data_IF_166196124814
#
_entry.id   IF_166196124814
#
_cell.length_a   1.000
_cell.length_b   1.000
_cell.length_c   1.000
_cell.angle_alpha   90.00
_cell.angle_beta   90.00
_cell.angle_gamma   90.00
#
_symmetry.space_group_name_H-M   'P 1'
#
loop_
_entity.id
_entity.type
_entity.pdbx_description
1 polymer ?
#
# COMPACT_ATOMS: atom_id res chain seq x y z
N UNK A 1 1.29 0.05 7.21
CA UNK A 1 1.86 -0.03 6.25
C UNK A 1 3.11 0.97 6.30
N UNK A 2 4.78 0.54 6.23
CA UNK A 2 5.50 1.14 6.83
C UNK A 2 6.63 0.67 5.31
N UNK A 3 7.30 2.56 5.67
CA UNK A 3 8.07 3.26 4.63
C UNK A 3 9.48 2.33 4.54
N UNK A 4 9.82 2.24 3.63
CA UNK A 4 11.95 1.55 3.12
C UNK A 4 12.28 2.64 3.18
N UNK A 5 12.26 3.58 3.52
CA UNK A 5 12.80 5.07 3.37
C UNK A 5 12.59 5.22 5.15
N UNK A 6 13.98 5.16 5.79
CA UNK A 6 13.87 5.17 7.61
C UNK A 6 13.98 6.56 7.69
N UNK A 7 13.36 7.80 6.56
CA UNK A 7 13.42 9.13 6.88
C UNK A 7 11.60 9.13 6.88
N UNK A 8 10.80 8.97 7.56
CA UNK A 8 9.39 9.22 7.57
C UNK A 8 8.97 10.89 7.01
N UNK A 9 8.11 11.22 6.58
CA UNK A 9 7.54 12.19 6.85
C UNK A 9 6.52 12.61 8.09
N UNK A 10 6.74 13.61 7.92
CA UNK A 10 5.81 14.14 9.47
C UNK A 10 4.22 14.02 9.70
N UNK A 11 3.60 13.40 8.31
CA UNK A 11 2.32 12.78 8.14
C UNK A 11 2.45 11.37 8.46
N UNK A 12 3.41 11.00 7.92
CA UNK A 12 3.81 9.30 8.46
C UNK A 12 3.49 8.63 9.94
N UNK A 13 4.61 9.83 11.02
CA UNK A 13 4.75 9.78 11.81
C UNK A 13 3.35 10.00 12.59
N UNK A 14 2.50 11.06 12.50
CA UNK A 14 1.33 11.59 12.96
C UNK A 14 0.29 10.27 12.57
N UNK A 15 0.79 9.80 11.14
CA UNK A 15 -0.56 8.68 11.21
C UNK A 15 -0.34 7.12 11.79
N UNK A 16 0.65 6.95 12.15
CA UNK A 16 1.53 6.02 13.22
C UNK A 16 0.82 5.96 14.63
N UNK A 17 1.43 7.36 15.28
CA UNK A 17 0.85 7.95 16.50
C UNK A 17 -1.00 7.38 16.47
N UNK A 18 -1.42 7.80 15.28
CA UNK A 18 -2.89 7.66 15.65
C UNK A 18 -3.45 6.36 15.46
N UNK A 19 -2.95 5.55 14.54
CA UNK A 19 -2.81 4.07 14.91
C UNK A 19 -2.82 3.32 16.10
N UNK A 20 -1.45 3.55 16.99
CA UNK A 20 -1.57 3.43 18.15
C UNK A 20 -2.69 3.55 19.22
N UNK A 21 -3.10 5.32 19.16
CA UNK A 21 -4.07 5.89 19.66
C UNK A 21 -5.55 4.91 19.18
N UNK A 22 -5.60 5.00 18.35
CA UNK A 22 -6.92 3.97 17.68
C UNK A 22 -6.87 3.02 18.30
N UNK A 23 -6.07 1.76 18.18
CA UNK A 23 -5.72 0.64 18.79
C UNK A 23 -5.69 0.31 20.17
N UNK A 24 -5.73 1.20 21.13
CA UNK A 24 -5.68 1.44 22.11
C UNK A 24 -7.38 1.51 22.31
N UNK A 25 -7.99 2.58 21.54
CA UNK A 25 -9.43 3.01 21.83
C UNK A 25 -10.53 1.44 21.94
N UNK A 26 -10.05 0.68 20.49
CA UNK A 26 -10.83 -0.13 20.03
C UNK A 26 -10.49 -1.14 20.80
N UNK A 27 -9.18 -1.61 21.67
CA UNK A 27 -9.34 -2.79 22.40
C UNK A 27 -9.73 -2.40 23.83
N UNK A 28 -9.95 -1.21 24.21
CA UNK A 28 -10.56 -0.47 25.39
C UNK A 28 -11.87 -1.10 25.32
N UNK A 29 -13.04 -0.92 24.33
CA UNK A 29 -14.07 -1.80 23.90
C UNK A 29 -14.43 -2.57 25.16
N UNK A 30 -15.99 -2.62 25.54
CA UNK A 30 -16.54 -3.71 26.65
C UNK A 30 -16.15 -5.13 25.71
N UNK A 31 -16.41 -4.93 24.66
CA UNK A 31 -16.53 -6.47 23.41
C UNK A 31 -15.29 -7.28 23.63
N UNK A 32 -13.89 -6.47 23.64
CA UNK A 32 -12.58 -7.13 24.16
C UNK A 32 -12.52 -6.95 25.74
N UNK A 33 -13.16 -7.14 26.30
CA UNK A 33 -13.05 -7.05 27.93
C UNK A 33 -12.98 -8.51 28.77
N UNK A 34 -13.66 -10.29 27.86
CA UNK A 34 -13.07 -11.31 27.94
C UNK A 34 -11.61 -11.34 27.26
N UNK A 35 -11.27 -10.85 26.21
CA UNK A 35 -10.10 -11.16 25.85
C UNK A 35 -9.01 -10.49 25.78
N UNK A 36 -9.01 -9.51 26.00
CA UNK A 36 -7.65 -8.41 26.29
C UNK A 36 -7.24 -8.97 27.21
N UNK A 37 -5.82 -9.01 27.28
CA UNK A 37 -5.00 -9.14 28.48
C UNK A 37 -4.59 -7.55 28.54
N UNK A 38 -3.19 -7.48 29.55
CA UNK A 38 -2.37 -5.93 29.64
C UNK A 38 -1.78 -5.73 28.31
N UNK A 39 -1.95 -4.63 27.83
CA UNK A 39 -0.87 -3.78 26.81
C UNK A 39 0.21 -4.69 27.03
N UNK A 40 1.14 -4.98 25.75
CA UNK A 40 2.15 -5.07 25.72
C UNK A 40 3.36 -4.68 25.33
N UNK A 41 2.78 -3.84 23.93
CA UNK A 41 3.70 -2.81 23.74
C UNK A 41 2.59 -1.69 22.73
N UNK A 42 3.38 -0.58 23.06
CA UNK A 42 4.07 -0.17 24.06
C UNK A 42 4.17 -0.14 25.50
N UNK A 43 3.23 -0.52 26.02
CA UNK A 43 2.80 -0.66 27.24
C UNK A 43 2.21 0.94 27.74
N UNK A 44 1.68 0.64 28.96
CA UNK A 44 0.92 1.56 29.16
C UNK A 44 1.42 2.91 30.53
N UNK A 45 2.56 2.77 30.24
CA UNK A 45 3.84 3.92 30.75
C UNK A 45 4.02 4.84 29.82
N UNK A 46 3.41 4.53 28.01
CA UNK A 46 3.83 5.30 27.13
C UNK A 46 2.55 5.94 26.81
N UNK A 47 1.89 6.99 26.76
CA UNK A 47 1.41 8.43 27.03
C UNK A 47 0.82 9.27 26.53
N UNK A 48 2.31 10.07 26.41
CA UNK A 48 2.38 11.37 25.45
C UNK A 48 2.82 10.97 24.16
N UNK A 49 2.27 12.07 23.22
CA UNK A 49 2.77 12.08 21.95
C UNK A 49 4.23 11.93 21.11
N UNK A 50 5.07 11.94 22.17
CA UNK A 50 6.69 12.17 22.45
C UNK A 50 7.36 10.65 22.45
N UNK A 51 6.69 10.30 23.50
CA UNK A 51 6.78 8.75 23.73
C UNK A 51 6.59 7.72 22.79
N UNK A 52 4.99 8.00 22.25
CA UNK A 52 4.87 7.44 20.99
C UNK A 52 5.60 7.41 19.83
N UNK A 53 6.19 8.56 19.62
CA UNK A 53 6.87 8.63 18.75
C UNK A 53 8.36 7.88 18.76
N UNK A 54 8.61 8.05 19.48
CA UNK A 54 10.12 7.55 20.11
C UNK A 54 9.37 5.75 19.86
N UNK A 55 9.14 5.33 20.34
CA UNK A 55 8.40 4.11 20.31
C UNK A 55 8.17 3.47 18.62
N UNK A 56 7.70 4.65 17.96
CA UNK A 56 7.05 3.77 17.19
C UNK A 56 8.36 4.14 16.35
N UNK A 57 9.62 4.82 16.08
CA UNK A 57 10.92 4.93 16.03
C UNK A 57 11.61 4.19 15.87
N UNK A 58 11.38 3.06 17.15
CA UNK A 58 12.54 2.23 17.36
C UNK A 58 11.92 0.84 17.13
N UNK A 59 10.53 0.63 17.25
CA UNK A 59 9.74 -0.34 16.28
C UNK A 59 9.38 -0.70 15.06
N UNK A 60 8.89 0.39 14.75
CA UNK A 60 8.99 0.70 13.40
C UNK A 60 9.69 0.04 12.08
N UNK A 61 8.76 -1.27 11.38
CA UNK A 61 9.77 -2.16 10.56
C UNK A 61 8.80 -2.37 9.49
N UNK A 62 9.41 -2.54 8.05
CA UNK A 62 8.77 -2.89 6.86
C UNK A 62 7.69 -3.47 6.59
N UNK A 63 6.74 -3.22 5.95
CA UNK A 63 5.67 -4.27 5.51
C UNK A 63 5.91 -5.53 4.66
N UNK A 64 7.29 -5.16 3.99
CA UNK A 64 7.42 -5.70 3.15
C UNK A 64 6.83 -5.67 1.37
N UNK A 65 6.63 -4.57 1.46
CA UNK A 65 5.83 -4.00 0.45
C UNK A 65 6.57 -2.67 -0.52
N UNK A 66 7.71 -2.96 -0.85
CA UNK A 66 8.53 -2.15 -1.66
C UNK A 66 8.05 -2.28 -3.47
N UNK A 67 7.84 -0.89 -3.87
CA UNK A 67 6.83 -0.64 -5.22
C UNK A 67 7.37 0.39 -5.47
N UNK A 68 6.99 0.87 -6.62
CA UNK A 68 6.88 2.39 -7.37
C UNK A 68 7.84 2.46 -7.69
N UNK A 69 9.62 2.06 -7.44
CA UNK A 69 10.61 2.50 -8.47
C UNK A 69 10.57 2.34 -9.83
N UNK A 70 10.02 2.00 -10.71
CA UNK A 70 10.00 1.54 -11.82
C UNK A 70 8.28 2.61 -12.72
N UNK A 71 8.10 3.14 -11.61
CA UNK A 71 7.26 3.88 -11.76
C UNK A 71 6.17 3.63 -13.11
N UNK A 72 5.33 3.36 -13.65
CA UNK A 72 4.19 3.98 -14.82
C UNK A 72 3.64 5.17 -14.58
N UNK A 73 3.88 5.57 -15.97
CA UNK A 73 3.25 7.12 -15.91
C UNK A 73 3.05 7.42 -17.91
N UNK A 74 2.76 9.02 -18.11
CA UNK A 74 2.32 9.18 -19.45
C UNK A 74 3.99 9.54 -20.03
N UNK A 75 3.56 9.75 -21.26
CA UNK A 75 5.34 10.24 -21.72
C UNK A 75 5.40 12.17 -21.36
N UNK A 76 4.05 12.73 -20.66
CA UNK A 76 4.93 13.86 -19.94
C UNK A 76 4.77 13.68 -18.86
N UNK A 77 4.69 12.38 -18.05
CA UNK A 77 5.27 12.56 -16.67
C UNK A 77 7.00 12.07 -16.45
N UNK A 78 8.06 13.10 -15.83
CA UNK A 78 9.18 13.32 -16.23
C UNK A 78 9.67 12.32 -14.92
N UNK A 79 8.57 11.51 -14.26
CA UNK A 79 9.80 10.47 -12.87
C UNK A 79 9.35 8.77 -13.87
N UNK A 80 7.94 9.21 -14.56
CA UNK A 80 7.91 7.72 -15.54
C UNK A 80 9.15 6.61 -15.78
N UNK A 81 9.20 5.75 -15.62
CA UNK A 81 10.38 4.79 -16.01
C UNK A 81 9.55 3.71 -16.99
N UNK A 82 8.33 3.61 -17.33
CA UNK A 82 7.64 2.49 -18.57
C UNK A 82 6.35 3.46 -18.61
N UNK A 83 6.03 3.00 -19.46
CA UNK A 83 5.30 3.25 -20.04
C UNK A 83 3.81 2.76 -19.92
N UNK A 84 2.42 3.13 -20.15
CA UNK A 84 1.13 1.70 -19.63
C UNK A 84 1.23 0.79 -20.64
N UNK A 85 1.42 0.77 -21.23
CA UNK A 85 2.19 -0.81 -22.05
C UNK A 85 3.25 -1.27 -21.29
N UNK A 86 3.98 -1.15 -19.75
CA UNK A 86 4.85 -1.53 -19.61
C UNK A 86 6.36 -1.07 -20.32
N UNK A 87 6.58 -0.77 -20.83
CA UNK A 87 7.93 -0.65 -21.74
C UNK A 87 8.26 0.34 -20.97
N UNK A 88 9.94 0.68 -21.32
CA UNK A 88 10.64 1.38 -20.93
C UNK A 88 11.03 2.27 -21.47
N UNK A 89 10.51 3.52 -21.39
CA UNK A 89 11.17 4.51 -22.34
C UNK A 89 12.26 4.83 -22.44
N UNK A 90 12.81 5.20 -23.55
CA UNK A 90 14.27 5.48 -24.55
C UNK A 90 15.05 3.77 -24.99
N UNK A 91 13.82 2.88 -24.42
CA UNK A 91 14.49 1.56 -25.44
C UNK A 91 13.66 0.91 -25.84
N UNK A 92 14.27 -0.38 -26.81
CA UNK A 92 13.06 -1.09 -27.38
C UNK A 92 13.33 -2.05 -27.34
N UNK A 93 12.47 -3.09 -26.87
CA UNK A 93 12.43 -4.96 -26.53
C UNK A 93 12.82 -4.78 -25.16
N UNK A 94 12.55 -3.89 -24.42
CA UNK A 94 12.51 -4.17 -22.81
C UNK A 94 11.35 -3.50 -22.27
N UNK A 95 10.49 -4.62 -21.24
CA UNK A 95 9.80 -4.36 -20.13
C UNK A 95 9.85 -4.72 -18.44
N UNK A 96 8.96 -3.80 -17.88
CA UNK A 96 9.34 -4.09 -15.79
C UNK A 96 7.71 -4.36 -16.21
N UNK A 97 7.71 -5.81 -15.17
CA UNK A 97 6.45 -6.60 -15.41
C UNK A 97 6.29 -6.90 -13.45
N UNK A 98 6.67 -6.17 -12.76
CA UNK A 98 6.64 -6.33 -11.04
C UNK A 98 5.97 -4.91 -10.27
N UNK A 99 6.22 -5.32 -8.95
CA UNK A 99 5.48 -3.62 -8.34
C UNK A 99 5.96 -3.08 -8.35
N UNK A 100 6.93 -2.84 -9.25
CA UNK A 100 8.01 -1.29 -8.84
C UNK A 100 6.94 -0.54 -10.20
N UNK A 101 6.28 -1.12 -10.74
CA UNK A 101 5.65 -0.47 -11.67
C UNK A 101 4.64 0.59 -10.81
N UNK A 102 3.91 0.30 -10.44
CA UNK A 102 3.02 0.94 -9.96
C UNK A 102 2.81 2.29 -9.12
N UNK A 103 2.12 2.98 -9.94
CA UNK A 103 2.68 4.64 -9.94
C UNK A 103 2.52 5.17 -8.02
N UNK A 104 1.55 4.21 -7.26
CA UNK A 104 1.75 4.66 -6.03
C UNK A 104 1.43 3.30 -5.52
N UNK A 105 1.56 3.16 -4.33
CA UNK A 105 1.29 2.04 -3.48
C UNK A 105 -0.12 1.76 -3.19
N UNK A 106 -0.94 0.59 -3.57
CA UNK A 106 -1.59 0.04 -3.46
C UNK A 106 -2.44 -0.17 -2.22
N UNK A 107 -3.34 -0.01 -1.57
CA UNK A 107 -4.06 0.12 0.34
C UNK A 107 -4.34 -1.78 -0.18
N UNK A 108 -2.96 -2.29 0.76
CA UNK A 108 -3.30 -3.82 1.14
C UNK A 108 -1.84 -4.43 0.76
N UNK A 109 -2.09 -5.74 0.79
CA UNK A 109 -0.85 -6.50 0.49
C UNK A 109 -0.42 -6.79 -1.32
N UNK A 110 1.04 -6.46 -1.62
CA UNK A 110 0.90 -6.15 -3.30
C UNK A 110 1.02 -7.30 -3.93
N UNK A 111 0.74 -8.86 -3.05
CA UNK A 111 0.89 -9.91 -4.24
C UNK A 111 -0.15 -10.14 -5.26
N UNK A 112 -1.63 -9.57 -5.00
CA UNK A 112 -2.61 -9.39 -5.92
C UNK A 112 -2.54 -8.92 -7.18
N UNK A 113 -2.36 -6.94 -6.84
CA UNK A 113 -2.46 -6.78 -7.69
C UNK A 113 -0.74 -6.55 -8.01
N UNK A 114 0.19 -7.16 -7.60
CA UNK A 114 1.70 -7.77 -8.93
C UNK A 114 1.41 -8.90 -9.64
N UNK A 115 0.02 -10.05 -9.21
CA UNK A 115 -0.20 -10.86 -10.04
C UNK A 115 -1.28 -10.13 -11.55
N UNK A 116 -2.09 -9.44 -11.29
CA UNK A 116 -2.76 -8.43 -11.95
C UNK A 116 -1.82 -7.96 -13.31
N UNK A 117 -0.52 -7.16 -12.71
CA UNK A 117 -0.19 -6.65 -13.10
C UNK A 117 0.45 -7.78 -14.29
N UNK A 118 0.77 -8.59 -13.65
CA UNK A 118 1.94 -9.88 -14.36
C UNK A 118 0.75 -10.41 -15.93
N UNK A 119 -0.49 -10.11 -15.25
CA UNK A 119 -1.09 -11.34 -15.96
C UNK A 119 -1.47 -10.08 -17.20
N UNK A 120 -1.99 -9.08 -16.86
CA UNK A 120 -2.33 -7.75 -18.02
C UNK A 120 -0.87 -7.52 -19.01
N UNK A 121 0.44 -7.71 -18.30
CA UNK A 121 2.11 -7.78 -18.79
C UNK A 121 1.65 -8.88 -19.55
N UNK A 122 1.51 -9.88 -19.10
CA UNK A 122 1.38 -10.86 -20.31
C UNK A 122 0.65 -10.91 -21.60
N UNK A 123 -0.46 -10.66 -21.15
CA UNK A 123 -1.29 -10.51 -22.71
C UNK A 123 -0.92 -9.39 -23.43
N UNK A 124 -0.01 -8.35 -23.21
CA UNK A 124 0.55 -7.22 -24.12
C UNK A 124 1.69 -7.38 -24.39
N UNK A 125 2.50 -8.55 -23.46
CA UNK A 125 4.11 -9.27 -24.48
C UNK A 125 3.22 -10.20 -25.88
N UNK A 126 2.36 -10.98 -26.23
CA UNK A 126 1.64 -11.67 -26.40
C UNK A 126 0.60 -11.15 -27.88
N UNK A 127 0.30 -9.88 -27.43
CA UNK A 127 -0.38 -9.44 -28.24
C UNK A 127 -2.34 -9.72 -28.01
N UNK A 128 -2.48 -10.45 -27.11
CA UNK A 128 -3.81 -10.77 -27.03
C UNK A 128 -4.37 -9.95 -25.78
N UNK A 129 -5.82 -9.30 -26.79
CA UNK A 129 -6.45 -8.14 -26.17
C UNK A 129 -7.28 -8.78 -24.63
N UNK A 130 -6.66 -7.61 -23.16
CA UNK A 130 -6.71 -7.95 -22.30
C UNK A 130 -8.05 -8.17 -21.92
N UNK A 131 -8.50 -9.46 -20.89
CA UNK A 131 -9.82 -10.02 -20.57
C UNK A 131 -10.92 -8.80 -19.93
N UNK A 132 -11.17 -8.05 -20.81
CA UNK A 132 -12.35 -7.36 -19.80
C UNK A 132 -13.65 -7.68 -20.54
N UNK A 133 -14.33 -8.43 -19.56
CA UNK A 133 -15.86 -8.93 -20.10
C UNK A 133 -16.90 -7.79 -19.44
N UNK A 134 -17.08 -7.08 -20.05
CA UNK A 134 -17.76 -6.03 -19.59
C UNK A 134 -19.49 -6.60 -18.71
N UNK A 135 -19.56 -7.57 -19.54
CA UNK A 135 -21.17 -8.74 -18.55
C UNK A 135 -21.07 -9.22 -17.31
N UNK A 136 -19.04 -9.37 -16.76
CA UNK A 136 -18.86 -10.11 -15.60
C UNK A 136 -20.37 -9.24 -14.16
N UNK A 137 -20.54 -10.22 -13.84
CA UNK A 137 -21.28 -9.41 -12.60
C UNK A 137 -20.92 -9.15 -11.31
N UNK A 138 -20.54 -7.81 -11.08
CA UNK A 138 -19.93 -7.06 -10.09
C UNK A 138 -20.65 -6.36 -9.13
N UNK A 139 -20.45 -6.46 -7.61
CA UNK A 139 -21.07 -5.76 -6.78
C UNK A 139 -21.17 -4.40 -7.06
N UNK A 140 -22.37 -3.95 -7.13
CA UNK A 140 -22.44 -2.28 -7.06
C UNK A 140 -23.22 -2.08 -5.84
N UNK A 141 -22.21 -1.34 -5.12
CA UNK A 141 -22.89 -0.76 -4.20
C UNK A 141 -23.93 0.76 -4.33
N UNK A 142 -25.04 0.58 -3.45
CA UNK A 142 -26.35 1.09 -3.38
C UNK A 142 -25.51 2.89 -3.44
N UNK A 143 -24.69 2.93 -2.59
CA UNK A 143 -24.09 4.19 -2.34
C UNK A 143 -22.37 3.80 -2.44
N UNK A 144 -22.12 5.50 -3.14
CA UNK A 144 -20.33 5.54 -2.73
C UNK A 144 -19.91 5.57 -1.91
N UNK A 145 -20.75 6.58 -0.37
CA UNK A 145 -20.41 6.65 0.40
C UNK A 145 -19.44 6.10 1.71
N UNK A 146 -19.30 5.28 0.91
CA UNK A 146 -18.81 4.09 2.34
C UNK A 146 -17.04 3.68 1.34
N UNK A 147 -16.81 4.24 0.29
CA UNK A 147 -15.69 3.45 -0.29
C UNK A 147 -14.79 5.32 -0.30
N UNK A 148 -14.08 5.43 0.98
CA UNK A 148 -12.73 5.99 1.22
C UNK A 148 -11.41 5.38 0.40
#
# INVERSE_FOLDING_TARGET
MLIISLRPTDTDVLEFRQCIKLTREIFAQKAFDPFRGPEVQPGPAVQSDAEIDAFVRQKADSAYHPSCTCKMGGASDSMAVVDPDLRVYGLEGLRVVDASVMPSMVSGNLNAPTIMIAEKGADAIKGVPSLHDPGVPVYRPVTLETQR
#
